data_IF_644196476125
#
_entry.id   IF_644196476125
#
_cell.length_a   1.000
_cell.length_b   1.000
_cell.length_c   1.000
_cell.angle_alpha   90.00
_cell.angle_beta   90.00
_cell.angle_gamma   90.00
#
_symmetry.space_group_name_H-M   'P 1'
#
loop_
_entity.id
_entity.type
_entity.pdbx_description
1 polymer ?
#
# COMPACT_ATOMS: atom_id res chain seq x y z
N UNK A 1 15.90 -12.03 13.50
CA UNK A 1 14.73 -12.13 13.72
C UNK A 1 14.01 -11.38 12.54
N UNK A 2 13.13 -11.92 11.37
CA UNK A 2 12.11 -11.51 10.50
C UNK A 2 10.82 -10.06 10.74
N UNK A 3 10.28 -10.17 12.15
CA UNK A 3 9.78 -9.64 12.24
C UNK A 3 10.08 -8.57 13.18
N UNK A 4 11.60 -8.78 13.34
CA UNK A 4 11.89 -7.13 13.99
C UNK A 4 12.43 -6.51 12.94
N UNK A 5 12.89 -6.81 11.38
CA UNK A 5 12.94 -5.95 10.48
C UNK A 5 11.50 -5.63 9.73
N UNK A 6 10.52 -6.24 9.81
CA UNK A 6 8.91 -5.58 9.03
C UNK A 6 8.81 -4.30 10.56
N UNK A 7 8.91 -4.43 11.53
CA UNK A 7 8.85 -3.18 12.84
C UNK A 7 9.51 -2.22 12.62
N UNK A 8 11.00 -2.51 12.09
CA UNK A 8 11.83 -1.07 11.40
C UNK A 8 11.56 -0.46 10.26
N UNK A 9 10.88 -1.50 8.90
CA UNK A 9 10.71 -1.06 7.94
C UNK A 9 9.18 -0.19 8.02
N UNK A 10 8.50 -1.00 8.69
CA UNK A 10 7.44 -0.05 9.10
C UNK A 10 7.55 1.36 10.14
N UNK A 11 8.78 1.81 10.99
CA UNK A 11 8.99 2.52 11.95
C UNK A 11 9.45 3.52 11.14
N UNK A 12 10.46 3.02 9.85
CA UNK A 12 11.38 4.37 8.80
C UNK A 12 9.83 4.18 8.00
N UNK A 13 8.96 3.66 7.36
CA UNK A 13 7.36 4.12 6.68
C UNK A 13 7.14 5.23 7.28
N UNK A 14 6.63 4.79 8.87
CA UNK A 14 5.91 6.13 9.71
C UNK A 14 6.97 7.37 9.62
N UNK A 15 7.70 7.73 9.99
CA UNK A 15 8.76 8.54 10.09
C UNK A 15 8.97 9.33 9.00
N UNK A 16 8.38 8.67 7.98
CA UNK A 16 8.71 9.52 6.46
C UNK A 16 7.18 10.04 5.93
N UNK A 17 5.98 9.11 6.40
CA UNK A 17 4.97 9.91 6.64
C UNK A 17 4.56 11.47 7.41
N UNK A 18 5.36 11.07 8.96
CA UNK A 18 5.01 12.37 9.75
C UNK A 18 6.25 13.62 9.26
N UNK A 19 7.05 13.11 8.28
CA UNK A 19 8.00 14.22 7.37
C UNK A 19 6.65 15.17 6.30
N UNK A 20 6.36 13.78 5.95
CA UNK A 20 5.36 14.77 4.82
C UNK A 20 4.75 15.27 4.88
N UNK A 21 3.79 15.24 6.15
CA UNK A 21 2.85 15.21 6.78
C UNK A 21 3.00 16.95 7.47
N UNK A 22 4.14 17.18 8.16
CA UNK A 22 3.91 18.70 8.93
C UNK A 22 3.99 20.00 7.50
N UNK A 23 4.73 19.87 6.55
CA UNK A 23 3.84 20.96 5.94
C UNK A 23 2.47 20.75 5.23
N UNK A 24 2.41 19.91 5.13
CA UNK A 24 0.92 20.10 4.50
C UNK A 24 -0.27 20.17 5.80
N UNK A 25 -0.22 20.21 6.98
CA UNK A 25 -0.40 20.19 8.04
C UNK A 25 -0.76 22.34 8.22
N UNK A 26 0.40 22.56 7.94
CA UNK A 26 0.78 24.04 8.14
C UNK A 26 -0.01 24.62 7.25
N UNK A 27 -0.45 24.53 5.97
CA UNK A 27 -0.75 24.82 5.11
C UNK A 27 -2.57 24.84 5.01
N UNK A 28 -2.85 23.54 5.33
CA UNK A 28 -4.47 23.32 5.66
C UNK A 28 -4.86 23.84 6.87
N UNK A 29 -4.55 24.27 8.16
CA UNK A 29 -4.47 24.90 8.58
C UNK A 29 -5.57 23.67 9.77
N UNK A 30 -4.68 22.56 9.99
CA UNK A 30 -5.32 21.46 10.46
C UNK A 30 -4.90 21.60 12.04
N UNK A 31 -6.00 20.94 13.27
CA UNK A 31 -5.64 21.25 14.51
C UNK A 31 -4.30 19.66 14.60
N UNK A 32 -2.99 20.58 14.72
CA UNK A 32 -1.82 19.76 14.61
C UNK A 32 -1.68 18.98 15.69
N UNK A 33 -1.67 19.08 16.53
CA UNK A 33 -1.80 18.25 17.55
C UNK A 33 -2.58 17.00 17.64
N UNK A 34 -4.11 16.90 17.55
CA UNK A 34 -4.80 16.30 17.31
C UNK A 34 -4.69 15.08 16.17
N UNK A 35 -4.33 15.77 15.09
CA UNK A 35 -4.42 14.74 14.02
C UNK A 35 -2.71 14.19 14.20
N UNK A 36 -1.46 14.77 14.49
CA UNK A 36 -0.62 14.21 14.81
C UNK A 36 -0.96 13.03 16.04
N UNK A 37 -1.77 13.25 16.98
CA UNK A 37 -1.81 12.01 18.01
C UNK A 37 -2.47 10.90 17.31
N UNK A 38 -3.61 11.05 16.50
CA UNK A 38 -4.18 10.17 16.16
C UNK A 38 -3.29 9.34 15.40
N UNK A 39 -2.13 9.95 14.19
CA UNK A 39 -1.19 9.00 14.09
C UNK A 39 -0.34 8.55 14.83
N UNK A 40 -0.04 8.43 15.94
CA UNK A 40 0.73 7.61 16.69
C UNK A 40 -0.46 6.93 17.18
N UNK A 41 -1.29 6.89 17.69
CA UNK A 41 -2.40 6.17 18.19
C UNK A 41 -2.43 4.86 16.99
N UNK A 42 -2.66 5.15 15.66
CA UNK A 42 -2.89 4.15 14.63
C UNK A 42 -1.74 3.72 14.85
N UNK A 43 -0.19 4.29 14.52
CA UNK A 43 1.07 3.59 14.66
C UNK A 43 1.06 2.76 15.95
N UNK A 44 0.85 3.17 17.16
CA UNK A 44 0.98 1.73 18.06
C UNK A 44 -0.19 0.92 17.35
N UNK A 45 -1.51 1.22 17.66
CA UNK A 45 -1.83 0.15 17.09
C UNK A 45 -1.20 -1.22 15.85
N UNK A 46 -0.51 -0.53 14.92
CA UNK A 46 -0.27 -1.44 13.95
C UNK A 46 0.79 -2.11 14.59
N UNK A 47 1.95 -1.64 15.65
CA UNK A 47 2.38 -2.00 16.42
C UNK A 47 2.32 -3.57 17.10
N UNK A 48 0.71 -3.06 17.76
CA UNK A 48 0.75 -4.51 18.67
C UNK A 48 0.00 -5.18 17.75
N UNK A 49 -0.62 -4.83 16.45
CA UNK A 49 -1.70 -5.96 15.37
C UNK A 49 -0.21 -7.03 14.70
N UNK A 50 1.16 -6.74 14.65
CA UNK A 50 2.68 -7.22 14.51
C UNK A 50 2.86 -7.76 15.22
N UNK A 51 2.61 -7.35 16.83
CA UNK A 51 3.13 -8.43 17.97
C UNK A 51 1.94 -9.41 18.58
N UNK A 52 0.60 -9.36 17.96
CA UNK A 52 -0.08 -10.41 18.22
C UNK A 52 -0.16 -11.74 18.57
N UNK A 53 -0.09 -12.68 19.13
CA UNK A 53 -0.10 -13.87 18.98
C UNK A 53 -1.14 -14.74 19.12
N UNK A 54 -2.57 -14.33 19.19
CA UNK A 54 -4.15 -15.07 19.40
C UNK A 54 -4.77 -14.14 18.50
N UNK A 55 -5.93 -14.48 18.25
CA UNK A 55 -6.90 -13.94 17.25
C UNK A 55 -7.33 -12.60 18.25
N UNK A 56 -7.45 -12.94 19.60
CA UNK A 56 -7.98 -12.11 20.11
C UNK A 56 -7.70 -10.84 20.40
N UNK A 57 -6.33 -10.47 20.48
CA UNK A 57 -5.40 -9.31 20.02
C UNK A 57 -5.32 -9.05 19.33
N UNK A 58 -5.45 -9.54 17.91
CA UNK A 58 -4.87 -9.45 16.52
C UNK A 58 -6.49 -9.01 16.26
N UNK A 59 -7.69 -9.31 16.61
CA UNK A 59 -8.62 -8.42 16.59
C UNK A 59 -8.61 -6.72 17.16
N UNK A 60 -8.61 -7.08 18.50
CA UNK A 60 -8.41 -5.67 19.12
C UNK A 60 -7.21 -4.84 18.45
N UNK A 61 -6.39 -5.23 18.09
CA UNK A 61 -5.54 -4.10 17.73
C UNK A 61 -5.77 -3.80 16.21
N UNK A 62 -6.59 -4.57 15.64
CA UNK A 62 -7.06 -4.18 14.40
C UNK A 62 -8.49 -3.17 14.65
N UNK A 63 -9.14 -3.06 14.95
CA UNK A 63 -10.02 -2.69 15.58
C UNK A 63 -9.45 -1.71 15.53
N UNK A 64 -8.71 -1.01 16.88
CA UNK A 64 -8.25 0.41 17.41
C UNK A 64 -7.40 1.08 16.22
N UNK A 65 -6.90 0.47 15.04
CA UNK A 65 -6.01 0.97 14.15
C UNK A 65 -7.36 1.36 13.29
N UNK A 66 -8.71 0.33 12.96
CA UNK A 66 -9.73 1.29 11.69
C UNK A 66 -10.23 2.29 12.23
N UNK A 67 -10.54 2.13 13.69
CA UNK A 67 -11.32 3.42 14.32
C UNK A 67 -10.28 4.44 14.40
N UNK A 68 -9.48 4.90 14.45
CA UNK A 68 -8.18 5.89 14.19
C UNK A 68 -8.07 5.95 12.67
N UNK A 69 -8.09 5.40 12.00
CA UNK A 69 -8.33 5.67 10.44
C UNK A 69 -9.38 6.11 9.70
N UNK A 70 -10.69 5.78 10.55
CA UNK A 70 -12.05 6.44 10.22
C UNK A 70 -11.70 7.95 10.36
N UNK A 71 -11.21 8.23 11.42
CA UNK A 71 -11.65 9.83 12.00
C UNK A 71 -10.20 10.30 11.73
N UNK A 72 -9.21 9.80 11.00
CA UNK A 72 -8.11 10.21 9.83
C UNK A 72 -8.83 10.70 8.93
N UNK A 73 -9.67 9.61 8.07
CA UNK A 73 -10.17 10.18 6.67
C UNK A 73 -11.34 10.86 6.51
N UNK A 74 -12.11 11.33 7.60
CA UNK A 74 -12.76 12.20 8.00
C UNK A 74 -12.35 13.70 8.66
N UNK A 75 -11.16 13.96 8.77
CA UNK A 75 -10.73 14.73 10.01
C UNK A 75 -10.82 16.40 9.32
N UNK A 76 -10.83 16.55 7.90
CA UNK A 76 -11.53 17.73 7.23
C UNK A 76 -13.16 17.70 7.35
N UNK A 77 -13.26 18.22 8.47
CA UNK A 77 -15.23 18.43 8.52
C UNK A 77 -15.73 19.33 7.58
N UNK A 78 -15.36 20.56 7.16
CA UNK A 78 -15.83 21.45 6.29
C UNK A 78 -15.54 21.09 4.74
N UNK A 79 -14.95 19.64 4.58
CA UNK A 79 -15.34 19.20 3.38
C UNK A 79 -16.16 18.16 3.01
N UNK A 80 -17.20 18.05 2.22
CA UNK A 80 -18.26 17.47 1.84
C UNK A 80 -17.32 15.85 1.31
N UNK A 81 -16.41 15.94 0.80
CA UNK A 81 -15.99 14.69 -0.02
C UNK A 81 -14.98 14.14 1.41
N UNK A 82 -14.38 14.73 2.30
CA UNK A 82 -13.95 14.22 3.55
C UNK A 82 -15.01 13.35 4.74
N UNK A 83 -16.21 14.06 4.41
CA UNK A 83 -17.41 13.47 5.82
C UNK A 83 -17.83 11.86 5.32
N UNK A 84 -18.01 12.22 3.67
CA UNK A 84 -18.63 11.23 3.00
C UNK A 84 -17.73 9.80 2.52
N UNK A 85 -16.50 10.12 2.75
CA UNK A 85 -15.14 9.28 2.62
C UNK A 85 -15.33 8.53 3.97
N UNK A 86 -15.03 8.97 5.03
CA UNK A 86 -15.28 8.29 6.47
C UNK A 86 -16.61 7.65 6.58
N UNK A 87 -17.50 7.87 6.42
CA UNK A 87 -18.97 7.20 6.13
C UNK A 87 -18.80 5.89 5.57
N UNK A 88 -18.25 6.08 3.98
CA UNK A 88 -18.37 5.36 2.87
C UNK A 88 -16.68 4.18 3.97
N UNK A 89 -16.01 4.77 4.33
CA UNK A 89 -14.79 3.90 5.14
C UNK A 89 -15.61 2.56 6.38
N UNK A 90 -16.21 3.52 7.04
CA UNK A 90 -17.00 3.24 8.43
C UNK A 90 -17.69 1.85 8.21
N UNK A 91 -18.94 2.24 7.35
CA UNK A 91 -19.46 1.39 6.67
C UNK A 91 -19.05 0.02 6.54
N UNK A 92 -17.76 -0.02 5.42
CA UNK A 92 -18.06 -1.22 4.70
C UNK A 92 -16.97 -1.80 5.77
N UNK A 93 -15.81 -1.06 6.31
CA UNK A 93 -14.94 -1.40 7.36
C UNK A 93 -15.63 -2.24 8.38
N UNK A 94 -16.89 -2.07 9.27
CA UNK A 94 -17.51 -2.73 10.19
C UNK A 94 -17.87 -3.92 9.31
N UNK A 95 -18.22 -3.76 7.98
CA UNK A 95 -19.16 -5.34 7.86
C UNK A 95 -17.69 -6.04 7.25
N UNK A 96 -16.68 -5.64 7.09
CA UNK A 96 -15.49 -6.71 7.03
C UNK A 96 -15.21 -6.84 8.36
N UNK A 97 -15.21 -6.00 9.44
CA UNK A 97 -14.38 -6.75 10.83
C UNK A 97 -15.49 -7.59 11.38
N UNK A 98 -16.97 -7.83 11.06
CA UNK A 98 -17.64 -8.54 11.50
C UNK A 98 -18.00 -9.77 10.84
N UNK A 99 -17.17 -9.88 9.17
CA UNK A 99 -16.90 -11.36 8.38
C UNK A 99 -15.81 -11.36 9.05
N UNK A 100 -14.40 -11.02 9.83
CA UNK A 100 -13.60 -11.32 10.80
C UNK A 100 -13.97 -12.20 11.72
N UNK A 101 -14.78 -11.48 12.42
CA UNK A 101 -15.16 -11.68 13.78
C UNK A 101 -15.94 -13.24 13.58
N UNK A 102 -16.60 -13.78 12.88
CA UNK A 102 -17.50 -14.99 12.14
C UNK A 102 -16.43 -15.64 12.06
N UNK A 103 -15.46 -15.45 10.97
CA UNK A 103 -14.18 -16.11 10.73
C UNK A 103 -13.58 -17.05 11.77
N UNK A 104 -13.22 -15.82 12.93
CA UNK A 104 -12.68 -16.39 14.12
C UNK A 104 -13.57 -17.03 15.01
N UNK A 105 -14.53 -16.91 14.80
CA UNK A 105 -15.65 -17.96 15.78
C UNK A 105 -15.93 -19.26 14.73
N UNK A 106 -15.80 -19.34 13.70
CA UNK A 106 -15.80 -20.94 13.35
C UNK A 106 -14.40 -21.42 13.54
N UNK A 107 -13.29 -20.78 13.77
CA UNK A 107 -12.37 -21.70 13.80
C UNK A 107 -12.41 -22.23 15.74
N UNK A 108 -12.59 -20.67 16.34
CA UNK A 108 -13.02 -21.17 17.45
C UNK A 108 -13.78 -22.74 17.97
N UNK A 109 -14.85 -22.57 16.99
CA UNK A 109 -16.11 -23.81 17.58
C UNK A 109 -15.14 -25.21 16.79
N UNK A 110 -14.37 -24.93 16.14
CA UNK A 110 -13.84 -26.28 15.41
C UNK A 110 -12.67 -26.56 16.33
N UNK A 111 -11.58 -25.87 17.06
CA UNK A 111 -10.82 -26.33 17.38
C UNK A 111 -10.59 -25.85 19.15
N UNK A 112 -11.56 -25.11 19.34
CA UNK A 112 -11.29 -24.81 21.24
C UNK A 112 -10.38 -23.33 21.34
N UNK A 113 -9.34 -23.32 20.47
CA UNK A 113 -8.40 -22.63 20.61
C UNK A 113 -8.25 -20.85 20.17
N UNK A 114 -8.00 -20.29 20.48
CA UNK A 114 -6.85 -19.00 19.58
C UNK A 114 -6.22 -18.35 19.46
N UNK A 115 -5.02 -19.48 19.72
CA UNK A 115 -3.85 -18.69 19.44
C UNK A 115 -3.18 -19.23 18.50
N UNK A 116 -2.32 -18.61 18.01
CA UNK A 116 -1.54 -18.95 16.50
C UNK A 116 -0.85 -19.78 16.28
N UNK A 117 -0.30 -20.48 17.72
CA UNK A 117 0.82 -21.79 17.63
C UNK A 117 0.13 -22.69 17.80
N UNK A 118 -0.79 -22.94 18.73
CA UNK A 118 -1.96 -23.98 19.01
C UNK A 118 -2.57 -24.39 17.62
N UNK A 119 -2.87 -23.59 16.89
CA UNK A 119 -3.89 -23.36 15.55
C UNK A 119 -2.99 -24.22 14.94
N UNK A 120 -1.68 -23.84 14.49
CA UNK A 120 -0.83 -24.27 13.12
C UNK A 120 -0.49 -25.45 13.36
N UNK A 121 -0.45 -25.97 15.03
CA UNK A 121 -0.33 -27.44 15.10
C UNK A 121 -2.03 -28.13 14.75
N UNK A 122 -2.82 -27.73 14.99
CA UNK A 122 -4.14 -28.51 14.80
C UNK A 122 -4.20 -28.69 13.18
N UNK A 123 -3.97 -27.66 12.36
CA UNK A 123 -3.91 -27.50 11.07
C UNK A 123 -3.01 -29.00 10.90
N UNK A 124 -1.60 -28.87 10.89
CA UNK A 124 -0.82 -29.59 11.10
C UNK A 124 -1.12 -31.24 11.14
N UNK A 125 -1.70 -31.24 11.74
CA UNK A 125 -2.50 -33.03 12.18
C UNK A 125 -3.63 -33.07 10.88
N UNK A 126 -3.43 -34.24 10.28
CA UNK A 126 -4.68 -34.90 9.26
C UNK A 126 -5.84 -35.16 9.80
N UNK A 127 -6.96 -34.74 9.44
CA UNK A 127 -8.04 -35.21 9.84
C UNK A 127 -8.88 -34.28 11.46
N UNK A 128 -8.27 -33.56 11.39
CA UNK A 128 -8.74 -32.69 12.38
C UNK A 128 -9.49 -31.72 11.70
N UNK A 129 -9.08 -30.66 10.45
CA UNK A 129 -9.61 -30.10 9.67
C UNK A 129 -11.58 -30.58 9.32
N UNK A 130 -12.19 -29.76 9.57
CA UNK A 130 -13.58 -29.70 9.31
C UNK A 130 -13.66 -28.66 8.17
N UNK A 131 -14.86 -29.05 7.63
CA UNK A 131 -15.59 -28.18 6.76
C UNK A 131 -15.61 -26.23 7.37
N UNK A 132 -16.04 -26.67 8.62
CA UNK A 132 -16.46 -25.50 9.91
C UNK A 132 -14.87 -24.89 9.70
N UNK A 133 -14.12 -25.27 9.88
CA UNK A 133 -12.34 -24.66 10.17
C UNK A 133 -12.59 -24.05 8.83
N UNK A 134 -12.33 -24.34 7.63
CA UNK A 134 -12.02 -24.24 6.26
C UNK A 134 -12.96 -22.91 6.17
N UNK A 135 -14.11 -22.69 6.34
CA UNK A 135 -14.94 -21.36 6.16
C UNK A 135 -14.37 -20.53 6.83
N UNK A 136 -14.23 -20.57 8.04
CA UNK A 136 -13.55 -19.79 9.07
C UNK A 136 -12.34 -19.28 8.28
N UNK A 137 -11.54 -20.28 7.72
CA UNK A 137 -9.96 -19.56 7.02
C UNK A 137 -10.42 -18.25 5.52
N UNK A 138 -11.32 -18.95 5.09
CA UNK A 138 -12.16 -18.35 4.01
C UNK A 138 -12.29 -16.70 4.60
N UNK A 139 -13.42 -17.11 5.75
CA UNK A 139 -13.93 -15.77 6.12
C UNK A 139 -12.61 -14.99 5.96
N UNK A 140 -11.80 -15.41 7.35
CA UNK A 140 -10.63 -14.17 7.70
C UNK A 140 -9.73 -14.10 6.45
N UNK A 141 -9.57 -14.62 5.57
CA UNK A 141 -8.84 -14.35 3.88
C UNK A 141 -9.39 -13.00 3.19
N UNK A 142 -10.96 -13.07 3.49
CA UNK A 142 -12.06 -12.26 2.79
C UNK A 142 -12.08 -11.16 3.94
N UNK A 143 -11.80 -10.85 4.81
CA UNK A 143 -11.56 -10.05 5.80
C UNK A 143 -10.32 -9.03 5.57
N UNK A 144 -9.05 -10.01 5.27
CA UNK A 144 -7.74 -9.39 4.80
C UNK A 144 -7.67 -8.80 3.90
N UNK A 145 -8.47 -9.45 2.71
CA UNK A 145 -8.51 -9.05 1.32
C UNK A 145 -9.08 -7.76 1.42
N UNK A 146 -9.82 -7.40 2.13
CA UNK A 146 -10.43 -6.11 2.11
C UNK A 146 -9.68 -4.89 2.91
N UNK A 147 -8.98 -5.69 3.99
CA UNK A 147 -8.35 -4.17 4.45
C UNK A 147 -6.67 -4.18 3.41
N UNK A 148 -6.31 -5.29 2.83
CA UNK A 148 -5.78 -4.84 1.41
C UNK A 148 -6.14 -3.70 0.28
N UNK A 149 -7.36 -3.79 -0.11
CA UNK A 149 -8.43 -3.51 -0.49
C UNK A 149 -8.22 -3.81 -2.18
N UNK A 150 -7.89 -5.49 -1.95
CA UNK A 150 -8.06 -5.86 -3.14
C UNK A 150 -8.88 -5.77 -3.92
N UNK A 151 -9.10 -6.26 -4.75
CA UNK A 151 -10.10 -6.40 -6.07
C UNK A 151 -11.03 -7.97 -5.50
N UNK A 152 -12.39 -8.40 -5.46
CA UNK A 152 -13.20 -7.37 -5.75
C UNK A 152 -13.85 -6.20 -4.40
N UNK A 153 -12.85 -6.65 -3.57
CA UNK A 153 -13.07 -6.00 -2.12
C UNK A 153 -12.60 -4.56 -2.04
N UNK A 154 -12.14 -4.14 -2.89
CA UNK A 154 -11.10 -2.93 -3.74
C UNK A 154 -12.36 -1.54 -3.10
N UNK A 155 -13.32 -1.64 -3.45
CA UNK A 155 -14.31 -0.04 -3.98
C UNK A 155 -14.30 1.29 -2.88
N UNK A 156 -13.91 0.85 -1.52
CA UNK A 156 -13.60 1.42 -0.29
C UNK A 156 -12.62 2.63 -0.59
N UNK A 157 -11.48 1.88 -1.62
CA UNK A 157 -10.23 2.81 -1.89
C UNK A 157 -9.81 3.62 -2.51
N UNK A 158 -10.55 4.32 -3.62
CA UNK A 158 -10.49 5.05 -4.57
C UNK A 158 -11.16 6.35 -3.68
N UNK A 159 -12.58 5.92 -3.54
CA UNK A 159 -13.71 7.05 -2.62
C UNK A 159 -12.90 7.64 -1.33
N UNK A 160 -11.80 6.84 -0.64
CA UNK A 160 -11.51 7.35 0.92
C UNK A 160 -9.73 7.86 0.62
N UNK A 161 -9.45 7.61 -0.71
CA UNK A 161 -8.54 8.50 -1.11
C UNK A 161 -8.32 9.82 -1.36
N UNK A 162 -9.10 9.75 -2.53
CA UNK A 162 -9.92 11.40 -2.63
C UNK A 162 -10.49 11.67 -1.34
N UNK A 163 -11.25 11.55 -0.57
CA UNK A 163 -11.84 12.45 0.25
C UNK A 163 -11.10 12.81 1.35
N UNK A 164 -10.09 11.96 1.72
CA UNK A 164 -8.95 12.04 2.88
C UNK A 164 -8.31 13.16 2.60
N UNK A 165 -7.82 13.80 3.69
CA UNK A 165 -6.59 14.78 3.78
C UNK A 165 -5.50 14.36 3.39
N UNK A 166 -4.49 14.86 2.39
CA UNK A 166 -3.30 14.26 1.50
C UNK A 166 -2.68 13.72 2.69
N UNK A 167 -1.83 14.03 3.99
CA UNK A 167 -1.53 13.46 4.74
C UNK A 167 -1.81 12.13 5.14
N UNK A 168 -3.42 11.57 5.22
CA UNK A 168 -3.67 10.57 5.59
C UNK A 168 -4.02 9.75 4.64
N UNK A 169 -4.08 10.29 3.11
CA UNK A 169 -4.20 9.50 1.82
C UNK A 169 -2.69 8.64 1.92
N UNK A 170 -1.93 9.72 2.24
CA UNK A 170 -0.10 8.84 2.17
C UNK A 170 -0.14 7.60 3.01
N UNK A 171 -0.87 8.22 4.35
CA UNK A 171 -0.31 6.96 5.61
C UNK A 171 -1.10 5.86 5.02
N UNK A 172 -2.43 5.99 4.36
CA UNK A 172 -3.16 4.61 3.94
C UNK A 172 -2.86 3.81 2.74
N UNK A 173 -1.66 4.48 1.67
CA UNK A 173 -0.93 4.25 0.84
C UNK A 173 0.00 3.16 0.89
N UNK A 174 0.65 4.07 1.97
CA UNK A 174 1.66 3.09 2.99
C UNK A 174 1.98 2.29 3.85
N UNK A 175 1.59 2.87 5.29
CA UNK A 175 1.77 2.09 6.09
C UNK A 175 0.65 1.32 7.01
N UNK A 176 -0.34 1.45 6.22
CA UNK A 176 -1.68 0.97 6.77
C UNK A 176 -1.68 -0.34 5.50
N UNK A 177 -0.70 -0.44 4.26
CA UNK A 177 -0.97 -1.26 3.54
C UNK A 177 0.19 -2.51 3.82
N UNK A 178 1.27 -1.18 4.48
CA UNK A 178 2.53 -2.36 4.96
C UNK A 178 1.89 -3.19 5.97
N UNK A 179 1.79 -2.93 6.92
CA UNK A 179 1.24 -3.50 8.33
C UNK A 179 0.06 -4.83 8.06
N UNK A 180 -0.81 -4.44 6.96
CA UNK A 180 -1.90 -5.14 6.00
C UNK A 180 -0.93 -6.45 5.84
N UNK A 181 -0.06 -6.56 4.90
CA UNK A 181 0.83 -7.40 4.43
C UNK A 181 1.70 -8.06 4.87
N UNK A 182 2.11 -7.38 6.66
CA UNK A 182 2.85 -8.32 7.12
C UNK A 182 1.93 -9.47 8.29
N UNK A 183 0.95 -9.05 8.26
CA UNK A 183 -0.13 -9.46 9.27
C UNK A 183 -0.78 -10.58 8.18
N UNK A 184 -0.59 -10.03 6.92
CA UNK A 184 -1.53 -11.93 5.84
C UNK A 184 -0.15 -12.26 5.43
N UNK A 185 0.85 -12.58 5.44
CA UNK A 185 1.83 -13.09 5.43
C UNK A 185 1.79 -13.99 6.58
N UNK A 186 1.87 -13.54 7.60
CA UNK A 186 2.08 -14.18 9.43
C UNK A 186 0.88 -15.42 9.26
N UNK A 187 -0.47 -14.31 9.02
CA UNK A 187 -1.44 -15.73 9.07
C UNK A 187 -1.42 -16.56 7.97
N UNK A 188 -1.43 -16.05 7.08
CA UNK A 188 -1.27 -17.28 6.08
C UNK A 188 -0.08 -18.36 5.71
N UNK A 189 1.04 -17.70 5.67
CA UNK A 189 2.27 -18.61 5.87
C UNK A 189 2.91 -19.15 7.43
N UNK A 190 2.21 -18.77 8.51
CA UNK A 190 2.51 -19.56 9.43
C UNK A 190 0.82 -20.21 10.25
N UNK A 191 0.10 -19.48 10.49
CA UNK A 191 -1.07 -20.49 11.21
C UNK A 191 -2.14 -21.13 10.21
N UNK A 192 -2.32 -20.18 9.07
CA UNK A 192 -2.93 -21.31 8.24
C UNK A 192 -2.15 -21.87 6.67
N UNK A 193 -0.46 -22.44 7.33
CA UNK A 193 0.06 -23.22 6.35
C UNK A 193 -0.23 -24.65 6.15
N UNK A 194 -0.88 -24.97 6.74
CA UNK A 194 -1.43 -26.16 6.33
C UNK A 194 -3.12 -26.74 5.66
N UNK A 195 -3.65 -25.31 5.27
CA UNK A 195 -4.80 -25.00 5.17
C UNK A 195 -5.07 -24.94 3.59
N UNK A 196 -5.44 -25.70 2.81
CA UNK A 196 -5.65 -25.09 1.23
C UNK A 196 -6.94 -24.15 1.00
N UNK A 197 -7.76 -23.94 1.89
CA UNK A 197 -9.00 -23.28 1.40
C UNK A 197 -8.56 -21.73 1.39
N UNK A 198 -7.59 -21.27 1.49
CA UNK A 198 -7.29 -19.60 1.29
C UNK A 198 -6.64 -19.77 -0.40
N UNK A 199 -5.91 -20.40 -0.96
CA UNK A 199 -5.41 -20.21 -2.26
C UNK A 199 -6.48 -19.63 -3.07
N UNK A 200 -7.73 -20.38 -3.59
CA UNK A 200 -8.39 -19.79 -4.60
C UNK A 200 -8.86 -18.91 -4.24
N UNK A 201 -8.95 -17.74 -2.89
CA UNK A 201 -9.61 -16.77 -2.79
C UNK A 201 -8.34 -15.79 -3.09
N UNK A 202 -7.25 -16.08 -2.44
CA UNK A 202 -6.19 -14.81 -2.91
C UNK A 202 -5.97 -14.99 -4.27
N UNK A 203 -5.50 -16.44 -4.97
CA UNK A 203 -5.19 -16.30 -6.34
C UNK A 203 -6.85 -15.20 -7.25
N UNK A 204 -8.24 -15.67 -7.51
CA UNK A 204 -8.58 -15.04 -7.51
C UNK A 204 -8.76 -13.26 -7.18
N UNK A 205 -8.56 -12.98 -5.65
CA UNK A 205 -7.97 -11.44 -5.82
C UNK A 205 -7.31 -10.93 -6.31
N UNK A 206 -5.81 -11.62 -6.64
CA UNK A 206 -4.68 -11.30 -7.67
C UNK A 206 -5.32 -10.83 -8.55
N UNK A 207 -6.20 -11.97 -9.20
CA UNK A 207 -6.32 -11.78 -10.61
C UNK A 207 -7.40 -10.45 -10.95
N UNK A 208 -8.37 -10.71 -10.03
CA UNK A 208 -9.26 -9.44 -9.98
C UNK A 208 -8.52 -7.89 -9.49
N UNK A 209 -7.59 -8.29 -9.15
CA UNK A 209 -6.97 -6.80 -8.43
C UNK A 209 -5.88 -6.15 -9.79
N UNK A 210 -5.96 -6.86 -10.56
CA UNK A 210 -5.21 -6.86 -11.68
C UNK A 210 -5.66 -6.11 -12.77
N UNK A 211 -7.02 -6.49 -13.35
CA UNK A 211 -8.22 -5.58 -13.73
C UNK A 211 -8.60 -5.00 -13.51
N UNK A 212 -8.90 -4.90 -12.10
CA UNK A 212 -9.92 -3.48 -11.88
C UNK A 212 -8.96 -2.24 -11.41
N UNK A 213 -7.59 -2.75 -11.43
CA UNK A 213 -6.42 -1.95 -10.94
C UNK A 213 -6.18 -1.10 -12.06
N UNK A 214 -5.78 -2.18 -13.37
CA UNK A 214 -5.12 -1.37 -14.76
C UNK A 214 -5.97 -0.87 -15.18
N UNK A 215 -7.51 -1.12 -15.40
CA UNK A 215 -8.25 -0.56 -16.12
C UNK A 215 -8.84 0.74 -15.60
N UNK A 216 -9.15 0.66 -14.00
CA UNK A 216 -9.45 1.62 -13.52
C UNK A 216 -8.60 3.29 -13.32
N UNK A 217 -7.18 2.99 -13.28
CA UNK A 217 -6.42 3.71 -13.70
C UNK A 217 -6.24 4.71 -15.24
N UNK A 218 -6.62 3.94 -16.25
CA UNK A 218 -6.67 4.47 -17.42
C UNK A 218 -7.39 5.92 -17.84
N UNK A 219 -8.53 5.81 -16.84
CA UNK A 219 -9.57 7.00 -17.18
C UNK A 219 -9.45 7.99 -15.97
N UNK A 220 -8.46 7.80 -15.27
CA UNK A 220 -8.50 8.66 -13.68
C UNK A 220 -7.44 10.29 -14.34
N UNK A 221 -8.28 10.93 -14.21
CA UNK A 221 -7.48 12.29 -13.87
C UNK A 221 -7.16 13.00 -12.69
N UNK A 222 -7.38 12.30 -11.30
CA UNK A 222 -6.98 13.00 -10.24
C UNK A 222 -6.09 12.39 -9.80
N UNK A 223 -5.20 12.88 -9.03
CA UNK A 223 -3.62 12.16 -8.25
C UNK A 223 -3.86 11.76 -7.67
N UNK A 224 -4.74 11.53 -6.26
CA UNK A 224 -5.64 11.17 -5.25
C UNK A 224 -6.16 9.45 -5.74
N UNK A 225 -7.21 9.29 -6.80
CA UNK A 225 -7.23 8.41 -7.29
C UNK A 225 -6.80 7.70 -8.41
N UNK A 226 -5.66 8.08 -9.08
CA UNK A 226 -4.99 7.36 -10.23
C UNK A 226 -3.77 6.62 -8.99
N UNK A 227 -3.47 7.14 -7.46
CA UNK A 227 -2.92 6.53 -6.60
C UNK A 227 -3.34 5.54 -6.13
N UNK A 228 -4.43 6.09 -5.88
CA UNK A 228 -5.66 4.63 -5.33
C UNK A 228 -5.20 3.12 -6.15
N UNK A 229 -6.22 3.49 -7.50
CA UNK A 229 -5.97 2.63 -8.74
C UNK A 229 -4.92 2.04 -9.26
N UNK A 230 -3.72 2.37 -9.38
CA UNK A 230 -2.26 1.89 -9.20
C UNK A 230 -1.96 1.18 -8.26
N UNK A 231 -2.45 1.66 -6.96
CA UNK A 231 -1.95 0.89 -5.67
C UNK A 231 -2.93 -0.40 -5.63
N UNK A 232 -3.75 -0.83 -6.42
CA UNK A 232 -4.47 -1.68 -6.75
C UNK A 232 -3.93 -2.87 -7.25
N UNK A 233 -3.45 -2.26 -8.09
CA UNK A 233 -2.39 -3.00 -9.43
C UNK A 233 -1.69 -3.70 -8.76
N UNK A 234 -0.89 -2.70 -7.99
CA UNK A 234 0.44 -3.22 -6.88
C UNK A 234 0.02 -4.06 -5.73
N UNK A 235 -1.62 -3.88 -5.23
CA UNK A 235 -1.52 -5.28 -4.32
C UNK A 235 -1.88 -7.03 -5.19
N UNK A 236 -2.09 -6.68 -6.70
CA UNK A 236 -2.77 -8.14 -7.26
C UNK A 236 -0.64 -8.28 -7.08
N UNK A 237 0.62 -7.76 -7.74
CA UNK A 237 1.96 -8.19 -7.40
C UNK A 237 1.97 -9.15 -5.87
N UNK A 238 1.80 -8.44 -4.98
CA UNK A 238 1.55 -8.40 -3.07
C UNK A 238 0.77 -9.59 -3.31
N UNK A 239 -0.67 -10.09 -4.02
CA UNK A 239 -1.15 -11.23 -3.58
C UNK A 239 -0.38 -12.57 -4.02
N UNK A 240 0.17 -12.71 -5.15
CA UNK A 240 0.67 -13.32 -6.16
C UNK A 240 2.05 -14.20 -5.25
N UNK A 241 2.78 -12.87 -4.43
CA UNK A 241 4.13 -13.85 -3.39
C UNK A 241 3.15 -14.74 -2.71
N UNK A 242 1.69 -14.66 -1.94
CA UNK A 242 1.42 -15.71 -0.86
C UNK A 242 1.17 -16.39 -1.51
N UNK A 243 0.93 -17.03 -3.05
CA UNK A 243 0.02 -17.73 -4.10
C UNK A 243 1.37 -19.00 -3.89
N UNK A 244 2.67 -18.20 -4.20
CA UNK A 244 3.79 -18.73 -4.51
C UNK A 244 4.26 -19.84 -2.98
N UNK A 245 5.17 -20.56 -2.67
CA UNK A 245 5.77 -21.76 -1.78
C UNK A 245 6.35 -20.76 -0.57
N UNK A 246 5.88 -20.68 0.73
CA UNK A 246 6.65 -19.65 1.57
C UNK A 246 7.85 -19.00 1.42
N UNK A 247 8.97 -19.62 1.53
CA UNK A 247 10.38 -18.97 1.30
C UNK A 247 10.78 -18.27 0.21
N UNK A 248 10.32 -18.81 -0.82
CA UNK A 248 10.27 -18.02 -2.42
C UNK A 248 9.35 -16.62 -2.45
N UNK A 249 8.13 -17.24 -1.67
CA UNK A 249 6.94 -16.09 -1.64
C UNK A 249 7.19 -15.05 -0.64
N UNK A 250 8.01 -15.42 0.73
CA UNK A 250 8.30 -14.24 1.02
C UNK A 250 9.61 -13.03 0.62
N UNK A 251 10.88 -14.14 0.10
CA UNK A 251 11.73 -13.44 -0.20
C UNK A 251 11.26 -12.10 -1.17
N UNK A 252 10.16 -12.85 -1.94
CA UNK A 252 9.84 -11.81 -3.65
C UNK A 252 9.14 -10.56 -2.52
N UNK A 253 8.15 -11.37 -1.98
CA UNK A 253 7.07 -9.96 -1.21
C UNK A 253 7.98 -8.78 -0.03
N UNK A 254 8.98 -9.39 0.14
CA UNK A 254 9.57 -8.74 1.03
C UNK A 254 10.59 -7.47 0.07
N UNK A 255 11.30 -7.53 -1.36
CA UNK A 255 12.08 -6.92 -1.98
C UNK A 255 11.07 -6.17 -2.67
N UNK A 256 9.91 -6.74 -3.16
CA UNK A 256 8.57 -6.00 -3.75
C UNK A 256 8.48 -4.84 -2.66
N UNK A 257 8.28 -5.24 -1.34
CA UNK A 257 7.28 -3.84 -0.69
C UNK A 257 8.26 -3.32 -0.16
N UNK A 258 10.13 -3.34 0.02
CA UNK A 258 10.61 -2.45 0.12
C UNK A 258 10.71 -1.51 -1.01
N UNK A 259 10.99 -2.14 -2.11
CA UNK A 259 11.02 -0.74 -3.36
C UNK A 259 9.65 -0.27 -3.79
N UNK A 260 8.35 -0.63 -3.81
CA UNK A 260 7.02 -0.05 -3.46
C UNK A 260 7.10 0.81 -2.86
N UNK A 261 7.42 0.89 -1.16
CA UNK A 261 7.17 2.02 0.01
C UNK A 261 8.30 2.98 -0.82
N UNK A 262 9.42 2.80 -0.92
CA UNK A 262 10.41 3.96 -1.57
C UNK A 262 10.08 4.90 -2.55
N UNK A 263 9.35 3.76 -3.83
CA UNK A 263 8.78 4.56 -5.10
C UNK A 263 7.61 5.38 -4.67
N UNK A 264 7.07 4.93 -4.09
CA UNK A 264 5.42 5.62 -3.18
C UNK A 264 5.63 7.14 -2.51
N UNK A 265 6.58 6.46 -1.39
CA UNK A 265 7.28 7.95 -0.65
C UNK A 265 7.73 9.05 -1.66
N UNK A 266 9.08 8.78 -2.76
CA UNK A 266 9.32 9.69 -3.22
C UNK A 266 8.30 10.49 -4.23
N UNK A 267 7.21 9.39 -4.80
CA UNK A 267 6.65 10.08 -6.13
C UNK A 267 5.35 11.00 -5.00
N UNK A 268 5.08 10.77 -3.85
CA UNK A 268 4.11 11.80 -3.32
C UNK A 268 5.04 12.40 -2.77
N UNK A 269 6.17 12.54 -2.29
CA UNK A 269 6.70 13.44 -1.88
C UNK A 269 7.42 14.70 -2.78
N UNK A 270 7.37 14.29 -3.88
CA UNK A 270 7.22 15.50 -5.62
C UNK A 270 5.70 15.89 -4.97
N UNK A 271 4.71 15.07 -5.02
CA UNK A 271 3.32 15.51 -4.99
C UNK A 271 3.17 16.83 -4.03
N UNK A 272 3.23 16.54 -3.20
CA UNK A 272 3.44 17.08 -1.55
C UNK A 272 4.60 18.62 -1.61
N UNK A 273 5.64 18.60 -2.19
CA UNK A 273 6.06 19.76 -2.87
C UNK A 273 5.76 20.88 -3.90
N UNK A 274 4.97 19.98 -4.49
CA UNK A 274 4.51 20.83 -5.41
C UNK A 274 3.19 22.37 -4.92
N UNK A 275 3.08 22.46 -3.96
CA UNK A 275 1.90 23.42 -3.57
C UNK A 275 2.19 24.94 -3.80
N UNK A 276 1.13 25.61 -3.99
CA UNK A 276 1.03 26.84 -4.89
C UNK A 276 1.79 27.77 -3.58
N UNK A 277 2.77 28.99 -4.35
CA UNK A 277 3.19 29.96 -3.75
C UNK A 277 2.59 31.04 -3.03
N UNK A 278 0.81 31.08 -3.49
CA UNK A 278 0.61 31.85 -3.65
C UNK A 278 -0.80 31.60 -2.49
N UNK A 279 0.26 31.04 -1.10
CA UNK A 279 -1.01 30.68 -0.11
C UNK A 279 -1.42 31.60 0.51
N UNK A 280 -2.24 31.48 1.41
CA UNK A 280 -3.33 32.41 2.92
C UNK A 280 -4.62 33.34 2.07
N UNK A 281 -4.59 33.46 1.28
CA UNK A 281 -5.90 34.05 1.06
C UNK A 281 -6.83 33.44 -0.27
N UNK A 282 -6.62 32.72 -1.16
CA UNK A 282 -7.35 32.21 -2.08
C UNK A 282 -7.77 30.58 -2.24
N UNK A 283 -8.76 30.36 -1.88
CA UNK A 283 -9.61 28.93 -2.20
C UNK A 283 -8.88 27.72 -2.06
N UNK A 284 -9.30 26.88 -1.61
CA UNK A 284 -8.62 25.34 -1.74
C UNK A 284 -8.19 24.88 -2.81
N UNK A 285 -8.42 26.13 -3.87
CA UNK A 285 -8.16 25.20 -5.41
C UNK A 285 -6.93 25.32 -5.76
N UNK A 286 -6.07 25.67 -4.65
CA UNK A 286 -4.77 26.41 -4.94
C UNK A 286 -3.93 24.42 -5.27
N UNK A 287 -4.41 23.35 -5.10
CA UNK A 287 -3.97 21.86 -4.46
C UNK A 287 -3.92 21.69 -6.17
N UNK A 288 -2.72 20.35 -6.00
CA UNK A 288 -2.45 19.49 -7.24
C UNK A 288 -3.90 18.55 -6.68
N UNK A 289 -4.63 18.76 -7.69
CA UNK A 289 -5.54 18.11 -7.78
C UNK A 289 -5.66 17.01 -8.89
N UNK A 290 -5.29 17.30 -10.15
CA UNK A 290 -5.67 16.84 -10.99
C UNK A 290 -4.04 16.63 -12.21
N UNK A 291 -3.56 15.40 -13.14
CA UNK A 291 -2.89 15.36 -13.33
C UNK A 291 -2.66 16.09 -14.58
N UNK A 292 -3.09 16.67 -14.66
CA UNK A 292 -2.55 18.00 -15.62
C UNK A 292 -1.84 18.97 -15.07
N UNK A 293 -2.12 19.11 -13.85
CA UNK A 293 -1.38 20.17 -13.03
C UNK A 293 0.72 19.90 -13.06
N UNK A 294 0.84 18.46 -13.38
CA UNK A 294 2.06 18.44 -13.51
C UNK A 294 2.76 18.85 -14.62
N UNK A 295 1.73 19.39 -15.46
CA UNK A 295 2.31 20.11 -16.55
C UNK A 295 3.44 21.19 -16.64
N UNK A 296 4.46 21.25 -17.40
CA UNK A 296 5.68 22.13 -17.21
C UNK A 296 6.69 21.69 -15.88
N UNK A 297 6.51 20.99 -15.03
CA UNK A 297 7.42 20.44 -14.02
C UNK A 297 8.43 20.47 -14.65
N UNK A 298 9.23 19.92 -15.15
CA UNK A 298 10.84 20.10 -15.51
C UNK A 298 10.80 21.07 -16.24
N UNK A 299 10.39 21.88 -16.56
CA UNK A 299 10.79 23.58 -17.43
C UNK A 299 11.06 24.47 -16.20
N UNK A 300 10.04 24.22 -14.75
CA UNK A 300 9.90 25.42 -13.91
C UNK A 300 10.90 24.98 -12.58
N UNK A 301 10.88 23.15 -12.40
CA UNK A 301 12.31 22.91 -11.96
C UNK A 301 12.62 21.60 -11.78
N UNK A 302 13.78 22.03 -12.99
CA UNK A 302 14.46 20.41 -13.57
C UNK A 302 14.66 19.26 -12.69
N UNK A 303 14.69 19.22 -11.55
CA UNK A 303 15.37 18.61 -10.34
C UNK A 303 13.68 17.93 -10.29
N UNK A 304 12.94 18.69 -9.24
CA UNK A 304 11.64 18.00 -9.07
C UNK A 304 11.11 17.12 -10.22
N UNK A 305 10.95 17.26 -11.23
CA UNK A 305 10.35 17.13 -12.83
C UNK A 305 11.52 15.51 -12.85
N UNK A 306 12.91 15.76 -13.08
CA UNK A 306 13.73 14.29 -13.10
C UNK A 306 13.52 13.78 -12.27
N UNK A 307 13.05 13.93 -10.83
CA UNK A 307 12.39 12.45 -9.87
C UNK A 307 11.56 11.76 -9.84
N UNK A 308 10.28 13.11 -10.36
CA UNK A 308 9.05 12.66 -10.61
C UNK A 308 9.00 11.75 -11.78
N UNK A 309 9.57 12.16 -13.02
CA UNK A 309 10.15 11.36 -14.07
C UNK A 309 10.23 9.25 -13.50
N UNK A 310 11.56 9.41 -12.77
CA UNK A 310 12.31 8.26 -11.85
C UNK A 310 11.27 7.57 -11.20
N UNK A 311 10.53 7.82 -10.52
CA UNK A 311 9.98 7.41 -9.80
C UNK A 311 8.51 6.81 -10.29
N UNK A 312 8.21 7.73 -11.59
CA UNK A 312 7.18 6.75 -12.64
C UNK A 312 7.42 5.76 -13.48
N UNK A 313 9.12 5.69 -13.94
CA UNK A 313 9.49 4.44 -14.53
C UNK A 313 9.86 3.50 -13.49
N UNK A 314 9.69 4.09 -12.41
CA UNK A 314 10.66 2.72 -11.45
C UNK A 314 8.53 2.08 -11.00
N UNK A 315 7.73 3.21 -10.75
CA UNK A 315 5.89 2.17 -10.73
C UNK A 315 5.90 1.58 -11.92
N UNK A 316 6.18 2.29 -12.98
CA UNK A 316 6.23 1.38 -14.62
C UNK A 316 6.64 0.07 -14.49
N UNK A 317 8.35 -0.22 -13.80
CA UNK A 317 8.63 -1.23 -13.67
C UNK A 317 9.43 -1.34 -15.19
N UNK A 318 9.93 0.03 -15.52
CA UNK A 318 11.22 -0.15 -16.83
C UNK A 318 12.21 -0.41 -16.42
N UNK A 319 13.03 -1.12 -17.16
CA UNK A 319 14.75 -1.14 -16.76
C UNK A 319 15.20 0.24 -17.27
N UNK A 320 16.30 0.83 -16.39
CA UNK A 320 17.34 0.14 -15.71
C UNK A 320 17.23 0.16 -14.38
N UNK A 321 15.91 0.72 -14.11
CA UNK A 321 15.32 1.13 -12.55
C UNK A 321 15.07 -0.16 -11.51
N UNK A 322 15.09 0.20 -10.03
CA UNK A 322 14.56 -0.91 -8.98
C UNK A 322 13.22 -1.25 -9.24
N UNK A 323 11.99 -0.80 -9.71
CA UNK A 323 10.47 -1.22 -9.87
C UNK A 323 10.41 -2.96 -11.08
N UNK A 324 11.31 -2.40 -11.81
CA UNK A 324 11.81 -3.76 -12.67
C UNK A 324 11.87 -5.15 -12.08
N UNK A 325 12.86 -4.76 -11.41
CA UNK A 325 13.64 -5.52 -10.74
C UNK A 325 12.58 -6.53 -9.90
N UNK A 326 11.72 -5.46 -8.74
CA UNK A 326 10.54 -6.13 -7.90
C UNK A 326 9.84 -6.82 -8.51
N UNK A 327 9.36 -6.57 -9.66
CA UNK A 327 7.99 -7.26 -10.76
C UNK A 327 8.68 -8.47 -11.04
N UNK A 328 10.08 -8.25 -11.40
CA UNK A 328 10.61 -9.43 -11.96
C UNK A 328 11.06 -11.00 -10.90
N UNK A 329 11.08 -10.04 -9.82
CA UNK A 329 11.49 -11.36 -8.46
C UNK A 329 9.88 -11.84 -8.75
N UNK A 330 9.12 -11.27 -7.91
CA UNK A 330 7.77 -11.68 -7.86
C UNK A 330 7.21 -12.51 -9.41
N UNK A 331 7.14 -12.47 -10.58
CA UNK A 331 6.70 -13.49 -11.57
C UNK A 331 7.87 -14.49 -11.71
N UNK A 332 9.33 -14.69 -11.29
CA UNK A 332 10.12 -15.84 -10.91
C UNK A 332 9.39 -16.80 -10.16
N UNK A 333 9.34 -16.13 -9.11
CA UNK A 333 8.62 -17.24 -7.70
C UNK A 333 7.42 -17.59 -8.00
N UNK A 334 6.28 -16.66 -9.26
CA UNK A 334 5.40 -17.65 -9.38
C UNK A 334 5.18 -18.63 -10.32
N UNK A 335 6.21 -18.40 -11.80
CA UNK A 335 6.79 -19.55 -12.45
C UNK A 335 7.20 -20.82 -11.76
N UNK A 336 8.34 -20.20 -10.94
CA UNK A 336 8.97 -21.43 -10.33
C UNK A 336 7.47 -22.41 -9.71
N UNK A 337 6.32 -21.88 -9.36
CA UNK A 337 5.65 -22.56 -8.07
C UNK A 337 4.33 -23.00 -9.16
N UNK A 338 4.63 -23.27 -10.59
CA UNK A 338 3.60 -23.63 -11.86
C UNK A 338 2.70 -22.12 -12.20
N UNK A 339 2.39 -21.37 -11.62
CA UNK A 339 1.55 -20.19 -11.78
C UNK A 339 1.23 -19.46 -12.86
N UNK A 340 1.71 -20.42 -14.00
CA UNK A 340 1.56 -19.50 -15.23
C UNK A 340 0.38 -18.72 -15.88
N UNK A 341 -1.02 -19.31 -15.32
CA UNK A 341 -2.01 -18.49 -15.52
C UNK A 341 -1.69 -16.99 -14.64
N UNK A 342 -1.71 -16.79 -13.66
CA UNK A 342 -1.56 -15.67 -12.73
C UNK A 342 -0.67 -14.75 -12.96
N UNK A 343 1.05 -15.50 -13.72
CA UNK A 343 2.06 -15.01 -13.96
C UNK A 343 1.36 -14.23 -15.42
N UNK A 344 0.84 -14.57 -16.29
CA UNK A 344 0.93 -14.18 -18.08
C UNK A 344 -0.17 -12.46 -17.83
N UNK A 345 -1.84 -13.32 -16.74
CA UNK A 345 -2.16 -11.76 -16.17
C UNK A 345 -0.95 -10.86 -15.78
N UNK A 346 -0.51 -11.13 -14.87
CA UNK A 346 0.59 -9.63 -14.54
C UNK A 346 1.16 -9.01 -15.55
N UNK A 347 2.16 -10.21 -15.97
CA UNK A 347 1.99 -9.68 -17.55
C UNK A 347 1.47 -8.84 -18.28
N UNK A 348 0.33 -8.57 -18.46
CA UNK A 348 -0.36 -8.06 -19.26
C UNK A 348 -0.60 -6.95 -18.51
N UNK A 349 -0.95 -7.09 -16.95
CA UNK A 349 -1.53 -6.18 -15.99
C UNK A 349 -0.33 -4.92 -15.75
N UNK A 350 1.15 -5.79 -16.30
CA UNK A 350 2.43 -4.48 -16.21
C UNK A 350 2.56 -3.75 -17.58
N UNK A 351 2.13 -4.42 -18.47
CA UNK A 351 2.01 -3.77 -19.98
C UNK A 351 0.84 -2.45 -20.01
N UNK A 352 -0.44 -2.94 -19.29
CA UNK A 352 -1.28 -1.81 -19.33
C UNK A 352 -0.75 -0.77 -18.37
N UNK A 353 0.19 -1.35 -16.76
CA UNK A 353 0.63 -0.44 -15.99
C UNK A 353 1.75 0.84 -16.19
N UNK A 354 2.14 0.77 -17.52
CA UNK A 354 3.29 1.33 -17.84
C UNK A 354 2.43 2.35 -19.12
N UNK A 355 1.75 2.00 -19.61
CA UNK A 355 0.99 3.02 -20.65
C UNK A 355 0.66 4.05 -19.41
N UNK A 356 -0.52 3.88 -18.60
CA UNK A 356 -0.95 5.26 -17.98
C UNK A 356 0.45 6.04 -17.15
N UNK A 357 1.11 5.28 -16.72
CA UNK A 357 2.64 6.03 -16.01
C UNK A 357 4.04 6.72 -17.07
N UNK A 358 3.70 6.18 -18.30
CA UNK A 358 4.17 7.29 -19.61
C UNK A 358 3.22 8.05 -19.99
N UNK A 359 1.85 8.04 -19.57
CA UNK A 359 1.20 8.86 -19.54
C UNK A 359 1.11 10.39 -19.00
N UNK A 360 1.49 9.84 -18.08
CA UNK A 360 2.06 11.46 -16.40
C UNK A 360 3.35 11.90 -17.15
N UNK A 361 4.04 10.89 -17.31
CA UNK A 361 5.37 11.50 -17.87
C UNK A 361 5.40 12.17 -18.89
N UNK A 362 4.75 12.40 -20.06
CA UNK A 362 4.27 12.31 -21.34
C UNK A 362 4.25 14.42 -20.90
N UNK A 363 3.30 13.92 -19.45
CA UNK A 363 2.33 15.63 -19.26
C UNK A 363 3.33 15.99 -18.52
N UNK A 364 4.26 15.68 -17.67
CA UNK A 364 5.48 16.28 -17.24
C UNK A 364 6.36 16.61 -18.39
N UNK A 365 6.93 16.10 -19.29
CA UNK A 365 7.72 16.24 -20.07
C UNK A 365 7.48 17.49 -21.03
N UNK A 366 6.66 17.43 -21.77
CA UNK A 366 6.30 17.94 -22.86
C UNK A 366 4.61 18.51 -23.43
N UNK A 367 4.09 18.58 -22.14
CA UNK A 367 2.71 19.13 -22.16
C UNK A 367 2.82 20.76 -22.13
N UNK A 368 2.25 21.35 -23.24
CA UNK A 368 2.03 22.85 -23.19
C UNK A 368 0.53 22.99 -23.10
N UNK A 369 0.48 23.58 -21.66
CA UNK A 369 -1.01 24.29 -21.28
C UNK A 369 -0.76 25.96 -21.06
N UNK A 370 -1.56 26.65 -21.70
CA UNK A 370 -1.34 28.41 -22.18
C UNK A 370 -1.70 28.62 -20.31
N UNK A 371 -2.52 28.17 -19.73
CA UNK A 371 -3.77 27.97 -18.69
C UNK A 371 -2.76 27.59 -17.45
N UNK A 372 -2.17 27.05 -17.25
CA UNK A 372 -1.26 26.79 -16.08
C UNK A 372 0.21 27.42 -15.83
N UNK A 373 0.50 28.51 -17.28
CA UNK A 373 1.92 29.47 -16.85
C UNK A 373 1.68 30.09 -16.10
N UNK A 374 1.01 30.30 -15.04
CA UNK A 374 1.04 31.37 -14.28
C UNK A 374 0.88 30.50 -12.81
N UNK A 375 0.73 29.54 -12.57
CA UNK A 375 1.33 28.76 -11.17
C UNK A 375 3.04 29.34 -10.71
N UNK A 376 3.54 29.76 -10.05
CA UNK A 376 4.68 29.81 -8.99
C UNK A 376 4.42 28.24 -7.95
N UNK A 377 5.44 27.52 -8.78
CA UNK A 377 5.91 26.22 -7.50
C UNK A 377 7.05 26.84 -6.50
N UNK A 378 6.72 26.55 -5.35
CA UNK A 378 7.59 26.94 -3.76
C UNK A 378 8.45 26.11 -3.75
N UNK A 379 9.62 26.22 -3.58
CA UNK A 379 10.89 24.93 -3.39
C UNK A 379 10.44 24.00 -2.35
N UNK A 380 10.50 23.11 -2.26
CA UNK A 380 10.85 22.27 -0.88
C UNK A 380 11.12 22.36 -0.12
N UNK A 381 10.37 22.11 1.02
CA UNK A 381 11.14 22.04 2.50
C UNK A 381 12.59 21.29 2.38
N UNK A 382 13.60 21.65 3.18
CA UNK A 382 14.84 21.25 3.08
C UNK A 382 14.43 19.40 3.60
N UNK A 383 13.28 18.91 4.67
CA UNK A 383 13.33 17.70 4.82
C UNK A 383 12.86 16.96 4.06
N UNK A 384 11.40 17.28 3.42
CA UNK A 384 11.20 16.49 1.81
C UNK A 384 12.44 16.50 1.01
N UNK A 385 12.98 17.75 0.51
CA UNK A 385 13.97 17.43 -0.31
C UNK A 385 15.19 15.98 0.15
N UNK A 386 15.36 15.87 1.09
CA UNK A 386 16.47 15.09 1.71
C UNK A 386 15.20 13.71 1.40
N UNK A 387 14.31 13.84 2.23
CA UNK A 387 13.81 12.08 1.63
C UNK A 387 13.28 12.13 0.28
N UNK A 388 12.99 13.26 -0.32
CA UNK A 388 12.85 12.34 -2.10
C UNK A 388 14.64 12.47 -2.67
N UNK A 389 15.33 12.66 -2.03
CA UNK A 389 16.78 12.40 -2.76
C UNK A 389 17.01 11.17 -2.05
N UNK A 390 17.41 11.06 -0.90
CA UNK A 390 17.02 9.17 -0.33
C UNK A 390 16.33 8.32 -0.96
N UNK A 391 15.13 8.57 -1.79
CA UNK A 391 14.44 7.50 -2.08
C UNK A 391 14.81 7.25 -3.78
N UNK A 392 15.20 8.18 -4.05
CA UNK A 392 15.98 8.50 -5.68
C UNK A 392 17.16 7.90 -5.62
N UNK A 393 18.26 8.36 -4.82
CA UNK A 393 19.36 7.42 -4.66
C UNK A 393 19.36 5.97 -4.26
N UNK A 394 18.47 5.37 -2.85
CA UNK A 394 18.01 3.87 -3.19
C UNK A 394 17.74 3.27 -4.60
N UNK A 395 17.02 3.76 -5.17
CA UNK A 395 16.08 3.42 -6.72
C UNK A 395 17.35 3.32 -7.40
N UNK A 396 17.67 4.23 -8.00
CA UNK A 396 19.02 4.14 -9.09
C UNK A 396 20.29 3.12 -8.77
N UNK A 397 20.58 3.09 -7.22
CA UNK A 397 21.94 2.38 -6.74
C UNK A 397 20.83 0.74 -6.94
N UNK A 398 19.66 0.42 -6.45
CA UNK A 398 19.44 -0.58 -6.42
C UNK A 398 19.02 -1.18 -8.11
N UNK A 399 18.95 -0.41 -8.73
CA UNK A 399 18.95 -0.37 -10.08
C UNK A 399 19.88 -1.13 -11.01
N UNK A 400 20.87 -0.70 -10.69
CA UNK A 400 22.36 -1.31 -11.18
C UNK A 400 22.69 -2.39 -9.88
N UNK A 401 22.70 -2.27 -8.66
CA UNK A 401 23.04 -3.71 -7.87
C UNK A 401 21.85 -4.30 -7.37
N UNK A 402 21.18 -5.23 -7.67
CA UNK A 402 19.74 -5.57 -7.41
C UNK A 402 20.60 -6.24 -6.52
N UNK A 403 21.75 -7.44 -6.36
CA UNK A 403 22.24 -8.16 -5.68
C UNK A 403 22.39 -7.96 -3.69
N UNK A 404 22.15 -6.36 -3.72
CA UNK A 404 22.44 -5.93 -2.42
C UNK A 404 21.47 -6.63 -1.64
N UNK A 405 20.03 -6.72 -1.88
CA UNK A 405 18.44 -7.18 -0.88
C UNK A 405 18.35 -8.93 -1.50
N UNK A 406 19.71 -9.25 -2.52
CA UNK A 406 19.17 -10.71 -2.02
C UNK A 406 20.20 -10.96 -1.02
N UNK A 407 21.30 -10.66 -1.11
CA UNK A 407 21.97 -10.63 0.28
C UNK A 407 21.44 -11.26 1.47
N UNK A 408 21.01 -9.87 1.77
CA UNK A 408 20.11 -9.77 3.41
C UNK A 408 19.15 -10.45 3.31
N UNK A 409 18.26 -10.84 2.16
CA UNK A 409 17.55 -11.73 2.15
C UNK A 409 17.74 -13.11 2.57
N UNK A 410 18.70 -13.55 2.15
CA UNK A 410 19.63 -15.30 2.18
C UNK A 410 19.60 -15.14 3.94
N UNK A 411 20.29 -13.97 4.89
CA UNK A 411 20.71 -14.16 5.89
C UNK A 411 18.84 -13.99 6.66
N UNK A 412 17.86 -12.99 6.21
CA UNK A 412 17.01 -13.13 7.02
C UNK A 412 15.99 -14.73 6.75
N UNK A 413 16.03 -15.56 5.79
CA UNK A 413 15.74 -16.61 5.44
C UNK A 413 16.08 -18.05 6.27
N UNK A 414 17.15 -17.98 6.75
CA UNK A 414 17.86 -18.28 7.07
C UNK A 414 17.74 -18.49 9.30
N UNK A 415 16.90 -17.43 8.96
CA UNK A 415 16.36 -16.80 10.42
C UNK A 415 14.93 -17.34 11.05
N UNK A 416 14.38 -17.36 9.80
CA UNK A 416 13.01 -18.36 10.32
C UNK A 416 13.02 -19.78 10.07
#
# INVERSE_FOLDING_TARGET
NALTVWKILLAVSFISVLVLSLEYQKYDNLAIFEYSLLFLIAFLAMLLLICSNSFISFYLALEAQSLTLYVLAGFSRKSELSTESAIKYFILGVLASGILLLGITFIYMSFGTLNFVDLEMLYATPGLTNSLSELGVVMVTIALMFKLAAAPFHVWSPDVYEGAPMPSTIFFATVVKLTSIIITSRLLFDVFAFSNAWYPVVGACAFFSFIFGAFGTLQQTKVKRFVAYSGITNIGFFLLCFVCVKEVGLNSLFIYSIIYFVTVFGFIGVVVSLLDSRGSSISPSARLIHLLDFSLLLKKNTQLGIAAILFLFSMAGIPPVAGFFAKLYVLFAVINNNGYFLAMFALLASVLSSYYYIRIIKIVSFSFSSIISWRSFKTPSREISILISLCLLFICVYGFYPDILSGFLFVLSNSY
#
